data_IF_127572746020
#
_entry.id   IF_127572746020
#
_cell.length_a   1.000
_cell.length_b   1.000
_cell.length_c   1.000
_cell.angle_alpha   90.00
_cell.angle_beta   90.00
_cell.angle_gamma   90.00
#
_symmetry.space_group_name_H-M   'P 1'
#
loop_
_entity.id
_entity.type
_entity.pdbx_description
1 polymer ?
#
# COMPACT_ATOMS: atom_id res chain seq x y z
N UNK A 1 5.21 -76.87 -80.27
CA UNK A 1 4.15 -75.76 -79.78
C UNK A 1 4.18 -75.44 -78.06
N UNK A 2 5.11 -75.13 -77.22
CA UNK A 2 5.54 -74.57 -76.20
C UNK A 2 6.14 -74.16 -75.51
N UNK A 3 7.01 -73.05 -76.08
CA UNK A 3 7.56 -72.29 -75.57
C UNK A 3 7.18 -71.00 -75.20
N UNK A 4 6.20 -70.64 -75.39
CA UNK A 4 5.77 -69.29 -75.05
C UNK A 4 5.14 -68.94 -74.12
N UNK A 5 5.05 -69.76 -73.47
CA UNK A 5 3.50 -70.01 -72.10
C UNK A 5 4.08 -69.82 -71.21
N UNK A 6 5.07 -69.01 -70.38
CA UNK A 6 6.00 -69.35 -69.17
C UNK A 6 6.42 -67.94 -68.57
N UNK A 7 6.62 -66.96 -69.89
CA UNK A 7 7.14 -65.50 -69.84
C UNK A 7 6.13 -64.69 -69.43
N UNK A 8 4.93 -65.02 -69.47
CA UNK A 8 3.72 -63.95 -69.48
C UNK A 8 3.56 -63.73 -68.18
N UNK A 9 3.58 -65.04 -66.97
CA UNK A 9 3.27 -65.40 -65.71
C UNK A 9 4.00 -64.24 -64.90
N UNK A 10 5.15 -64.11 -65.44
CA UNK A 10 5.76 -63.41 -64.15
C UNK A 10 6.28 -61.69 -64.48
N UNK A 11 5.20 -61.36 -65.05
CA UNK A 11 5.52 -59.77 -65.65
C UNK A 11 4.58 -58.89 -64.72
N UNK A 12 2.97 -59.72 -64.46
CA UNK A 12 2.01 -59.12 -64.06
C UNK A 12 1.91 -59.19 -62.16
N UNK A 13 2.72 -60.16 -61.56
CA UNK A 13 3.06 -60.19 -60.54
C UNK A 13 3.76 -58.99 -59.68
N UNK A 14 4.69 -58.39 -60.88
CA UNK A 14 5.77 -57.11 -60.38
C UNK A 14 5.04 -55.84 -60.37
N UNK A 15 4.08 -55.98 -61.42
CA UNK A 15 3.02 -54.28 -61.65
C UNK A 15 1.94 -54.61 -59.77
N UNK A 16 2.02 -55.12 -59.61
CA UNK A 16 0.51 -55.47 -58.04
C UNK A 16 1.83 -55.06 -56.72
N UNK A 17 3.22 -55.35 -57.14
CA UNK A 17 3.59 -55.26 -55.80
C UNK A 17 4.55 -53.91 -55.93
N UNK A 18 5.06 -53.16 -56.92
CA UNK A 18 5.01 -51.92 -56.95
C UNK A 18 3.99 -50.50 -56.45
N UNK A 19 2.91 -51.19 -57.11
CA UNK A 19 1.47 -50.15 -56.17
C UNK A 19 1.29 -50.68 -54.51
N UNK A 20 1.60 -51.59 -54.37
CA UNK A 20 1.47 -51.33 -52.80
C UNK A 20 2.54 -50.72 -52.18
N UNK A 21 4.06 -51.08 -52.79
CA UNK A 21 5.07 -50.29 -52.36
C UNK A 21 4.75 -48.73 -52.23
N UNK A 22 3.95 -48.23 -53.43
CA UNK A 22 3.88 -46.50 -53.56
C UNK A 22 3.00 -46.12 -52.76
N UNK A 23 1.90 -47.17 -52.63
CA UNK A 23 0.95 -46.53 -51.38
C UNK A 23 1.24 -46.32 -50.21
N UNK A 24 2.15 -47.54 -49.77
CA UNK A 24 2.81 -47.75 -48.15
C UNK A 24 4.16 -45.88 -48.16
N UNK A 25 4.57 -46.20 -48.81
CA UNK A 25 5.34 -45.41 -49.44
C UNK A 25 4.73 -43.38 -49.19
N UNK A 26 3.83 -43.03 -49.77
CA UNK A 26 3.19 -42.11 -49.73
C UNK A 26 2.48 -41.76 -48.34
N UNK A 27 1.82 -42.90 -47.99
CA UNK A 27 1.25 -43.01 -46.34
C UNK A 27 2.28 -42.64 -45.09
N UNK A 28 3.61 -43.44 -45.68
CA UNK A 28 5.09 -43.09 -44.83
C UNK A 28 5.54 -41.75 -44.56
N UNK A 29 5.33 -40.88 -46.28
CA UNK A 29 5.40 -39.66 -46.24
C UNK A 29 4.44 -38.50 -45.64
N UNK A 30 3.41 -38.80 -45.57
CA UNK A 30 2.50 -38.18 -45.59
C UNK A 30 2.49 -38.89 -43.54
N UNK A 31 2.72 -39.48 -43.06
CA UNK A 31 2.66 -39.97 -41.78
C UNK A 31 3.91 -38.73 -40.90
N UNK A 32 5.44 -38.60 -41.95
CA UNK A 32 6.09 -37.93 -41.89
C UNK A 32 6.23 -36.49 -41.85
N UNK A 33 5.14 -36.11 -42.70
CA UNK A 33 4.49 -34.69 -43.24
C UNK A 33 3.80 -34.35 -41.49
N UNK A 34 2.84 -35.05 -41.85
CA UNK A 34 1.84 -34.60 -40.65
C UNK A 34 2.74 -34.75 -39.07
N UNK A 35 3.49 -35.27 -39.03
CA UNK A 35 4.65 -34.91 -37.56
C UNK A 35 5.80 -34.17 -37.57
N UNK A 36 5.70 -33.73 -38.35
CA UNK A 36 6.73 -32.74 -38.89
C UNK A 36 6.51 -31.37 -38.20
N UNK A 37 5.08 -30.64 -38.43
CA UNK A 37 4.13 -29.68 -38.42
C UNK A 37 3.79 -29.28 -36.56
N UNK A 38 3.77 -30.11 -35.77
CA UNK A 38 3.55 -29.78 -34.14
C UNK A 38 4.97 -29.70 -33.99
N UNK A 39 5.94 -30.26 -34.19
CA UNK A 39 6.96 -29.81 -33.73
C UNK A 39 7.50 -28.30 -33.49
N UNK A 40 7.55 -27.88 -34.90
CA UNK A 40 8.15 -25.99 -35.15
C UNK A 40 6.96 -25.36 -34.27
N UNK A 41 5.56 -25.93 -34.47
CA UNK A 41 4.80 -24.99 -33.42
C UNK A 41 4.92 -25.13 -31.88
N UNK A 42 5.74 -25.81 -31.33
CA UNK A 42 5.60 -26.24 -30.14
C UNK A 42 7.23 -25.61 -29.92
N UNK A 43 8.34 -25.65 -30.99
CA UNK A 43 9.59 -24.92 -30.61
C UNK A 43 9.62 -23.34 -30.40
N UNK A 44 8.14 -23.25 -31.92
CA UNK A 44 7.95 -21.20 -31.43
C UNK A 44 7.16 -20.95 -29.81
N UNK A 45 6.64 -21.81 -29.41
CA UNK A 45 5.99 -21.68 -27.86
C UNK A 45 7.42 -21.36 -26.76
N UNK A 46 7.66 -22.38 -27.08
CA UNK A 46 9.16 -22.65 -26.12
C UNK A 46 10.45 -21.19 -26.40
N UNK A 47 10.29 -20.98 -27.61
CA UNK A 47 11.42 -19.72 -27.79
C UNK A 47 10.63 -18.48 -27.13
N UNK A 48 9.37 -18.03 -27.44
CA UNK A 48 8.69 -17.11 -26.74
C UNK A 48 8.07 -17.01 -25.55
N UNK A 49 7.89 -17.99 -24.65
CA UNK A 49 7.84 -18.80 -23.12
C UNK A 49 9.26 -17.59 -23.02
N UNK A 50 10.01 -18.25 -23.35
CA UNK A 50 11.64 -18.12 -22.76
C UNK A 50 12.30 -16.40 -23.17
N UNK A 51 11.28 -16.00 -23.65
CA UNK A 51 11.64 -14.72 -24.31
C UNK A 51 10.75 -13.84 -23.37
N UNK A 52 9.40 -14.25 -23.07
CA UNK A 52 8.68 -13.50 -21.87
C UNK A 52 9.24 -13.76 -20.38
N UNK A 53 10.21 -14.55 -19.96
CA UNK A 53 10.21 -15.07 -18.53
C UNK A 53 11.82 -14.12 -18.66
N UNK A 54 12.48 -14.14 -19.99
CA UNK A 54 13.55 -13.27 -19.41
C UNK A 54 13.56 -11.71 -19.45
N UNK A 55 12.51 -11.35 -20.58
CA UNK A 55 11.93 -9.62 -20.10
C UNK A 55 11.63 -9.68 -18.76
N UNK A 56 10.93 -10.23 -18.23
CA UNK A 56 10.07 -10.35 -17.02
C UNK A 56 11.23 -10.03 -15.58
N UNK A 57 12.45 -11.20 -15.71
CA UNK A 57 13.69 -11.44 -15.38
C UNK A 57 14.17 -9.94 -15.17
N UNK A 58 14.58 -9.60 -16.40
CA UNK A 58 14.99 -7.85 -16.78
C UNK A 58 14.60 -7.21 -16.20
N UNK A 59 13.04 -7.24 -16.21
CA UNK A 59 12.63 -5.96 -15.60
C UNK A 59 13.01 -6.08 -13.63
N UNK A 60 12.31 -6.85 -13.26
CA UNK A 60 12.63 -7.46 -11.74
C UNK A 60 14.34 -7.25 -11.58
N UNK A 61 14.86 -7.33 -12.73
CA UNK A 61 16.10 -6.75 -12.34
C UNK A 61 16.29 -5.36 -11.60
N UNK A 62 15.80 -4.70 -12.48
CA UNK A 62 15.85 -2.79 -12.17
C UNK A 62 15.17 -2.71 -10.91
N UNK A 63 13.41 -3.01 -10.72
CA UNK A 63 13.15 -3.18 -10.00
C UNK A 63 12.25 -4.23 -9.23
N UNK A 64 11.56 -4.29 -8.23
CA UNK A 64 11.45 -5.69 -7.47
C UNK A 64 9.84 -5.82 -7.61
N UNK A 65 9.23 -4.80 -7.77
CA UNK A 65 7.48 -4.82 -8.15
C UNK A 65 7.72 -4.06 -9.78
N UNK A 66 6.84 -4.74 -10.44
CA UNK A 66 7.04 -4.82 -11.90
C UNK A 66 5.65 -3.90 -12.38
N UNK A 67 6.11 -2.24 -12.56
CA UNK A 67 4.77 -1.75 -13.23
C UNK A 67 4.36 -1.91 -14.71
N UNK A 68 2.91 -2.48 -14.64
CA UNK A 68 2.17 -2.71 -15.66
C UNK A 68 1.11 -1.70 -16.54
N UNK A 69 1.07 -1.39 -17.79
CA UNK A 69 0.09 -0.85 -18.59
C UNK A 69 -0.77 -2.23 -18.97
N UNK A 70 -2.04 -1.46 -19.52
CA UNK A 70 -2.74 -2.62 -20.23
C UNK A 70 -2.49 -3.41 -21.13
N UNK A 71 -1.43 -3.45 -22.07
CA UNK A 71 -0.84 -3.55 -23.15
C UNK A 71 0.25 -5.10 -22.37
N UNK A 72 0.77 -4.69 -20.90
CA UNK A 72 1.70 -5.12 -20.86
C UNK A 72 1.17 -6.28 -20.00
N UNK A 73 0.06 -6.16 -19.10
CA UNK A 73 -0.97 -6.84 -18.75
C UNK A 73 -1.36 -7.88 -19.42
N UNK A 74 -1.90 -7.48 -20.67
CA UNK A 74 -2.65 -8.52 -21.49
C UNK A 74 -1.45 -9.75 -22.47
N UNK A 75 -0.05 -9.07 -22.21
CA UNK A 75 0.86 -9.72 -22.80
C UNK A 75 1.59 -11.39 -21.90
N UNK A 76 1.94 -10.29 -20.89
CA UNK A 76 2.37 -11.18 -20.14
C UNK A 76 1.75 -12.15 -18.76
N UNK A 77 0.66 -11.16 -18.57
CA UNK A 77 -0.62 -11.80 -17.48
C UNK A 77 -1.61 -12.56 -17.91
N UNK A 78 -1.83 -12.51 -19.10
CA UNK A 78 -3.46 -13.23 -19.82
C UNK A 78 -2.91 -13.64 -20.74
N UNK A 79 -1.96 -13.61 -21.29
CA UNK A 79 -1.98 -14.34 -23.22
C UNK A 79 -1.28 -15.45 -22.42
N UNK A 80 -1.31 -16.44 -23.12
CA UNK A 80 -0.56 -17.89 -22.95
C UNK A 80 1.26 -17.84 -24.30
N UNK A 81 1.97 -18.52 -23.76
CA UNK A 81 2.05 -19.45 -22.99
C UNK A 81 2.61 -18.59 -21.75
N UNK A 82 2.59 -19.44 -20.07
CA UNK A 82 3.20 -18.86 -18.99
C UNK A 82 3.66 -19.86 -18.04
N UNK A 83 5.32 -20.35 -17.65
CA UNK A 83 5.07 -20.90 -16.52
C UNK A 83 5.82 -20.58 -15.14
N UNK A 84 4.87 -19.43 -15.21
CA UNK A 84 5.37 -18.30 -13.94
C UNK A 84 4.28 -18.08 -13.45
N UNK A 85 3.55 -17.54 -12.18
CA UNK A 85 2.35 -17.13 -11.16
C UNK A 85 2.93 -15.62 -11.01
N UNK A 86 2.01 -14.79 -11.21
CA UNK A 86 2.07 -13.29 -11.07
C UNK A 86 1.17 -13.17 -9.75
N UNK A 87 1.93 -12.13 -8.70
CA UNK A 87 1.27 -11.24 -8.01
C UNK A 87 1.02 -9.72 -8.32
N UNK A 88 -0.22 -9.51 -8.47
CA UNK A 88 -0.45 -8.15 -8.68
C UNK A 88 -1.40 -7.15 -7.81
N UNK A 89 -0.57 -6.78 -7.93
CA UNK A 89 -1.38 -5.38 -6.65
C UNK A 89 -2.30 -4.07 -7.95
N UNK A 90 -3.25 -4.53 -8.04
CA UNK A 90 -4.04 -2.96 -8.54
C UNK A 90 -4.18 -2.13 -7.71
N UNK A 91 -3.55 -0.64 -7.64
CA UNK A 91 -3.52 0.27 -6.97
C UNK A 91 -4.18 1.86 -7.91
N UNK A 92 -4.27 3.02 -6.78
CA UNK A 92 -4.22 4.01 -7.04
C UNK A 92 -3.44 5.05 -6.58
N UNK A 93 -2.42 5.40 -7.02
CA UNK A 93 -1.27 5.77 -6.41
C UNK A 93 -1.19 7.79 -6.69
N UNK A 94 -1.94 7.82 -8.18
CA UNK A 94 -1.99 9.27 -8.38
C UNK A 94 -2.43 10.57 -6.92
N UNK A 95 -1.39 11.48 -7.05
CA UNK A 95 -2.51 11.98 -5.81
C UNK A 95 -3.60 12.87 -5.96
N UNK A 96 -3.98 13.02 -7.34
CA UNK A 96 -5.75 13.48 -7.46
C UNK A 96 -6.44 12.51 -7.12
N UNK A 97 -6.24 11.16 -6.87
CA UNK A 97 -7.17 10.09 -6.46
C UNK A 97 -6.58 10.06 -4.89
N UNK A 98 -6.14 10.68 -3.79
CA UNK A 98 -6.23 11.31 -2.73
C UNK A 98 -5.92 8.97 -1.69
N UNK A 99 -5.78 8.40 -2.58
CA UNK A 99 -5.77 7.01 -1.83
C UNK A 99 -4.24 6.77 -0.55
N UNK A 100 -5.33 7.40 0.37
CA UNK A 100 -4.04 6.95 1.80
C UNK A 100 -3.74 5.35 1.74
N UNK A 101 -4.63 4.42 1.56
CA UNK A 101 -4.42 2.82 1.89
C UNK A 101 -3.52 2.28 0.94
N UNK A 102 -3.84 2.77 -0.60
CA UNK A 102 -2.93 2.47 -1.90
C UNK A 102 -1.35 2.73 -1.22
N UNK A 103 -1.39 3.49 -0.82
CA UNK A 103 -0.01 4.20 -0.42
C UNK A 103 0.93 3.43 0.53
N UNK A 104 0.14 3.17 1.57
CA UNK A 104 0.78 2.03 2.57
C UNK A 104 0.52 0.92 2.15
N UNK A 105 -0.48 0.16 1.53
CA UNK A 105 -0.10 -0.79 0.82
C UNK A 105 0.72 -0.95 0.21
N UNK A 106 1.33 -0.24 -1.07
CA UNK A 106 2.15 0.20 -1.55
C UNK A 106 3.92 -0.36 -1.20
N UNK A 107 4.14 0.51 0.11
CA UNK A 107 4.88 0.55 0.96
C UNK A 107 5.04 -0.86 1.30
N UNK A 108 4.37 -1.55 1.64
CA UNK A 108 4.59 -3.03 2.49
C UNK A 108 4.75 -4.30 1.35
N UNK A 109 3.81 -4.27 -0.27
CA UNK A 109 4.03 -4.77 -1.63
C UNK A 109 5.26 -4.63 -1.97
N UNK A 110 5.93 -3.49 -1.57
CA UNK A 110 7.55 -3.35 -1.73
C UNK A 110 8.27 -3.93 -1.53
N UNK A 111 8.51 -4.01 -0.06
CA UNK A 111 9.02 -4.49 1.39
C UNK A 111 8.83 -6.19 1.07
N UNK A 112 7.72 -6.76 0.60
CA UNK A 112 7.52 -8.39 0.07
C UNK A 112 8.47 -8.77 -1.45
N UNK A 113 8.02 -7.93 -2.25
CA UNK A 113 8.68 -8.01 -3.72
C UNK A 113 10.37 -7.75 -3.01
N UNK A 114 10.75 -6.79 -2.88
CA UNK A 114 12.38 -6.71 -2.63
C UNK A 114 12.99 -7.67 -1.61
N UNK A 115 12.60 -8.21 -0.54
CA UNK A 115 12.42 -9.33 0.38
C UNK A 115 13.14 -10.81 -0.93
N UNK A 116 11.72 -10.97 -1.30
CA UNK A 116 11.90 -12.27 -2.57
C UNK A 116 13.24 -12.20 -3.45
N UNK A 117 13.51 -10.70 -4.07
CA UNK A 117 14.50 -10.65 -4.89
C UNK A 117 15.84 -11.18 -4.06
N UNK A 118 15.89 -10.23 -2.85
CA UNK A 118 16.86 -10.56 -2.27
C UNK A 118 17.11 -12.25 -0.89
N UNK A 119 16.21 -13.08 -1.63
CA UNK A 119 15.89 -14.64 -0.68
C UNK A 119 16.71 -15.42 -1.63
N UNK A 120 17.39 -16.11 -0.35
CA UNK A 120 18.66 -17.14 -1.35
C UNK A 120 17.25 -18.18 -2.04
N UNK A 121 16.15 -18.32 -1.96
CA UNK A 121 15.11 -19.01 -2.40
C UNK A 121 14.45 -18.36 -3.86
N UNK A 122 15.06 -17.14 -4.41
CA UNK A 122 14.44 -16.51 -5.38
C UNK A 122 14.63 -17.61 -6.89
N UNK A 123 13.27 -17.39 -7.59
CA UNK A 123 13.20 -18.32 -8.56
C UNK A 123 12.45 -17.44 -10.22
N UNK A 124 13.14 -17.79 -11.32
CA UNK A 124 11.88 -17.69 -12.25
C UNK A 124 10.71 -17.54 -12.65
N UNK A 125 9.57 -18.50 -11.06
CA UNK A 125 9.27 -18.61 -11.66
C UNK A 125 7.72 -17.51 -10.69
N UNK A 126 8.08 -16.82 -10.06
CA UNK A 126 6.77 -15.72 -9.02
C UNK A 126 7.72 -13.97 -9.63
N UNK A 127 6.39 -13.67 -9.74
CA UNK A 127 6.92 -12.12 -10.60
C UNK A 127 6.08 -11.18 -9.66
N UNK A 128 6.05 -10.58 -9.06
CA UNK A 128 5.26 -9.19 -8.48
C UNK A 128 5.50 -7.96 -9.45
N UNK A 129 4.49 -7.10 -9.59
CA UNK A 129 3.44 -6.35 -10.78
C UNK A 129 2.86 -5.46 -9.49
N UNK A 130 2.26 -4.35 -10.37
CA UNK A 130 1.82 -3.72 -9.71
C UNK A 130 1.02 -2.79 -11.28
N UNK A 131 -0.07 -2.34 -11.17
CA UNK A 131 -1.90 -1.96 -12.44
C UNK A 131 -1.99 -0.43 -11.26
N UNK A 132 -1.68 0.33 -12.20
CA UNK A 132 -2.23 1.72 -11.30
C UNK A 132 -3.59 1.94 -12.36
N UNK A 133 -4.58 2.91 -11.94
CA UNK A 133 -6.15 2.75 -12.32
C UNK A 133 -5.74 3.51 -13.52
N UNK A 134 -4.63 4.93 -13.53
CA UNK A 134 -4.82 5.63 -13.85
C UNK A 134 -4.05 5.31 -15.75
N UNK A 135 -3.02 4.42 -15.44
CA UNK A 135 -1.98 3.53 -16.06
C UNK A 135 -2.91 2.61 -16.87
N UNK A 136 -3.25 1.97 -16.48
CA UNK A 136 -4.62 0.92 -16.59
C UNK A 136 -6.44 0.43 -15.97
N UNK A 137 -6.45 1.74 -16.39
CA UNK A 137 -8.25 1.60 -16.46
C UNK A 137 -9.16 0.46 -17.31
N UNK A 138 -8.40 0.37 -18.34
CA UNK A 138 -8.94 -1.07 -18.80
C UNK A 138 -9.19 -1.95 -18.59
N UNK A 139 -8.17 -2.54 -17.52
CA UNK A 139 -7.44 -3.91 -16.81
C UNK A 139 -8.59 -3.65 -15.56
N UNK A 140 -9.11 -2.61 -14.82
CA UNK A 140 -9.95 -2.13 -13.81
C UNK A 140 -11.07 -2.97 -14.40
N UNK A 141 -12.17 -2.37 -15.47
CA UNK A 141 -12.67 -2.33 -16.05
C UNK A 141 -13.04 -4.10 -16.78
N UNK A 142 -12.00 -4.36 -17.41
CA UNK A 142 -11.87 -5.87 -17.62
C UNK A 142 -12.15 -7.05 -16.05
N UNK A 143 -11.69 -6.52 -15.21
CA UNK A 143 -12.08 -7.40 -13.76
C UNK A 143 -12.97 -7.26 -13.09
N UNK A 144 -13.73 -6.28 -13.38
CA UNK A 144 -15.01 -5.29 -12.75
C UNK A 144 -14.41 -4.73 -11.20
N UNK A 145 -13.88 -4.11 -11.50
CA UNK A 145 -13.00 -4.20 -10.13
C UNK A 145 -13.27 -2.34 -9.95
N UNK A 146 -14.26 -2.03 -8.31
CA UNK A 146 -14.66 -0.51 -8.79
C UNK A 146 -13.63 -0.14 -7.59
N UNK A 147 -12.84 -0.49 -6.85
CA UNK A 147 -12.05 -0.06 -5.45
C UNK A 147 -10.75 -0.78 -5.62
N UNK A 148 -9.91 -0.43 -4.47
CA UNK A 148 -8.13 0.01 -5.14
C UNK A 148 -7.30 0.43 -3.28
N UNK A 149 -6.88 -0.73 -2.61
CA UNK A 149 -6.41 -1.78 -3.19
C UNK A 149 -6.83 -2.92 -3.64
N UNK A 150 -6.28 -3.46 -4.34
CA UNK A 150 -6.48 -5.60 -4.53
C UNK A 150 -5.56 -6.20 -5.36
N UNK A 151 -5.47 -7.26 -4.25
CA UNK A 151 -4.10 -8.19 -4.57
C UNK A 151 -4.60 -9.73 -5.73
N UNK A 152 -4.36 -9.88 -6.42
CA UNK A 152 -4.82 -10.64 -7.04
C UNK A 152 -3.19 -11.95 -7.36
N UNK A 153 -3.74 -12.98 -7.58
CA UNK A 153 -3.21 -13.92 -8.15
C UNK A 153 -2.97 -14.56 -9.48
N UNK A 154 -2.24 -14.46 -10.12
CA UNK A 154 -2.66 -15.44 -11.59
C UNK A 154 -1.55 -16.45 -11.41
N UNK A 155 -2.01 -17.77 -11.45
CA UNK A 155 -1.28 -19.04 -11.65
C UNK A 155 -1.10 -18.95 -13.00
N UNK A 156 0.50 -19.73 -13.17
CA UNK A 156 0.98 -20.17 -14.21
C UNK A 156 -0.09 -20.83 -15.27
N UNK A 157 -1.01 -21.74 -14.81
CA UNK A 157 -2.06 -22.49 -15.63
C UNK A 157 -3.47 -22.15 -14.99
N UNK A 158 -4.42 -21.50 -16.50
CA UNK A 158 -6.05 -21.77 -15.84
C UNK A 158 -6.16 -20.16 -15.33
N UNK A 159 -7.46 -19.76 -14.92
CA UNK A 159 -8.32 -18.86 -14.47
C UNK A 159 -7.72 -18.79 -12.54
N UNK A 160 -7.70 -17.99 -12.67
CA UNK A 160 -7.72 -17.48 -11.29
C UNK A 160 -8.90 -17.49 -10.44
N UNK A 161 -9.08 -18.56 -9.59
CA UNK A 161 -9.69 -19.33 -8.40
C UNK A 161 -10.13 -18.16 -6.94
N UNK A 162 -11.03 -18.16 -6.50
CA UNK A 162 -11.72 -17.42 -5.57
C UNK A 162 -10.56 -16.83 -4.43
N UNK A 163 -9.68 -17.80 -3.94
CA UNK A 163 -8.58 -17.84 -3.33
C UNK A 163 -7.54 -17.48 -3.67
N UNK A 164 -7.28 -17.06 -5.13
CA UNK A 164 -6.51 -16.36 -5.38
C UNK A 164 -7.10 -14.89 -5.23
N UNK A 165 -7.77 -14.59 -4.97
CA UNK A 165 -8.12 -13.12 -4.77
C UNK A 165 -8.15 -12.65 -2.95
N UNK A 166 -6.95 -11.42 -2.96
CA UNK A 166 -6.51 -11.64 -1.36
C UNK A 166 -7.68 -10.45 -0.58
N UNK A 167 -8.22 -11.45 0.51
CA UNK A 167 -8.84 -10.49 1.49
C UNK A 167 -8.40 -9.35 1.90
N UNK A 168 -8.30 -8.32 1.53
CA UNK A 168 -7.74 -7.11 2.26
C UNK A 168 -8.34 -7.27 4.12
N UNK A 169 -9.76 -6.75 4.09
CA UNK A 169 -10.48 -6.17 4.71
C UNK A 169 -10.10 -6.82 5.99
N UNK A 170 -9.89 -8.70 5.83
CA UNK A 170 -9.73 -9.31 6.83
C UNK A 170 -8.57 -9.86 7.38
N UNK A 171 -7.80 -9.76 6.50
CA UNK A 171 -6.67 -10.40 7.28
C UNK A 171 -5.13 -9.23 6.90
N UNK A 172 -5.58 -7.52 6.75
CA UNK A 172 -4.88 -6.46 6.24
C UNK A 172 -3.67 -6.75 5.20
N UNK A 173 -2.24 -5.59 4.96
CA UNK A 173 -1.81 -5.79 3.86
C UNK A 173 -0.59 -6.09 4.41
N UNK A 174 -0.12 -6.66 5.76
CA UNK A 174 1.36 -6.54 6.04
C UNK A 174 1.89 -7.54 4.75
N UNK A 175 3.43 -7.18 5.00
CA UNK A 175 3.91 -7.85 4.32
C UNK A 175 4.24 -9.10 4.35
N UNK A 176 4.59 -9.52 5.76
CA UNK A 176 4.05 -10.84 6.16
C UNK A 176 2.99 -11.94 6.06
N UNK A 177 1.57 -10.77 6.21
CA UNK A 177 0.73 -11.48 5.71
C UNK A 177 0.59 -11.88 4.17
N UNK A 178 0.84 -10.89 3.64
CA UNK A 178 1.42 -10.91 2.09
C UNK A 178 1.97 -12.02 1.70
N UNK A 179 2.91 -12.67 2.22
CA UNK A 179 4.11 -13.56 2.13
C UNK A 179 3.36 -15.28 2.00
N UNK A 180 2.55 -14.95 3.44
CA UNK A 180 1.87 -16.35 3.87
C UNK A 180 0.53 -16.38 2.66
N UNK A 181 -0.05 -15.74 2.18
CA UNK A 181 -0.91 -15.52 1.25
C UNK A 181 0.20 -16.70 0.08
N UNK A 182 1.12 -15.95 -0.35
CA UNK A 182 1.94 -16.32 -1.30
C UNK A 182 2.33 -17.49 -1.15
N UNK A 183 2.92 -18.58 0.14
CA UNK A 183 3.04 -19.16 0.09
C UNK A 183 1.82 -20.36 0.20
N UNK A 184 0.60 -20.17 0.80
CA UNK A 184 -0.72 -20.54 0.66
C UNK A 184 -0.75 -20.75 -1.16
N UNK A 185 -0.28 -20.08 -1.95
CA UNK A 185 -0.73 -20.40 -3.45
C UNK A 185 0.23 -20.95 -3.95
N UNK A 186 1.65 -20.72 -3.94
CA UNK A 186 2.84 -20.90 -4.43
C UNK A 186 3.70 -22.27 -3.69
N UNK A 187 3.15 -22.38 -2.94
CA UNK A 187 4.16 -23.32 -1.90
C UNK A 187 5.45 -22.68 -1.40
N UNK A 188 6.02 -21.62 -1.60
CA UNK A 188 7.59 -21.13 -1.61
C UNK A 188 7.24 -20.15 -0.94
N UNK A 189 8.04 -19.91 0.42
CA UNK A 189 7.97 -19.64 1.94
C UNK A 189 9.19 -18.29 1.75
N UNK A 190 8.62 -16.93 1.60
CA UNK A 190 9.29 -15.72 1.55
C UNK A 190 9.44 -15.54 2.71
N UNK A 191 10.65 -15.19 3.49
CA UNK A 191 10.76 -14.49 4.81
C UNK A 191 10.92 -13.02 4.37
N UNK A 192 10.21 -12.12 4.87
CA UNK A 192 10.29 -10.82 5.14
C UNK A 192 11.36 -9.93 5.80
N UNK A 193 12.06 -9.20 5.08
CA UNK A 193 13.44 -8.50 5.54
C UNK A 193 13.08 -7.04 5.23
N UNK A 194 12.48 -6.39 6.94
CA UNK A 194 12.03 -4.60 6.66
C UNK A 194 13.64 -3.87 6.67
N UNK A 195 13.42 -2.87 5.77
CA UNK A 195 14.72 -2.33 5.32
C UNK A 195 15.07 -1.44 6.86
N UNK A 196 16.03 -1.47 7.54
CA UNK A 196 16.39 -0.32 8.49
C UNK A 196 15.50 1.35 8.23
N UNK A 197 15.20 1.45 8.98
CA UNK A 197 14.40 3.47 9.11
C UNK A 197 15.46 3.72 9.89
N UNK A 198 16.65 4.36 8.88
CA UNK A 198 17.74 5.36 9.09
C UNK A 198 17.38 6.99 9.86
N UNK A 199 16.20 6.97 9.48
CA UNK A 199 15.27 8.43 9.78
C UNK A 199 15.59 8.99 11.45
N UNK A 200 14.90 7.67 12.10
CA UNK A 200 14.51 7.50 13.55
C UNK A 200 16.01 7.86 14.18
N UNK A 201 16.96 7.03 13.97
CA UNK A 201 18.34 7.17 14.75
C UNK A 201 19.53 8.21 14.25
N UNK A 202 18.58 8.87 12.92
CA UNK A 202 19.29 10.00 12.83
C UNK A 202 18.96 11.46 13.29
N UNK A 203 17.76 11.58 13.26
CA UNK A 203 17.11 12.38 14.18
C UNK A 203 17.34 12.70 15.67
N UNK A 204 17.60 11.22 16.08
CA UNK A 204 17.93 11.45 17.87
C UNK A 204 18.99 11.12 18.04
N UNK A 205 19.93 11.25 16.82
CA UNK A 205 21.66 11.71 17.06
C UNK A 205 21.68 13.11 16.83
N UNK A 206 20.79 13.46 15.63
CA UNK A 206 21.02 15.10 15.90
C UNK A 206 20.45 15.78 17.28
N UNK A 207 19.43 15.18 17.57
CA UNK A 207 18.93 15.62 19.05
C UNK A 207 19.83 15.58 20.28
N UNK A 208 20.56 14.64 20.16
CA UNK A 208 21.32 14.49 21.38
C UNK A 208 22.45 15.36 20.99
N UNK A 209 23.21 15.30 19.55
CA UNK A 209 24.14 16.60 19.44
C UNK A 209 24.02 17.89 19.56
N UNK A 210 22.61 18.15 19.60
CA UNK A 210 21.95 20.03 19.57
C UNK A 210 22.00 20.39 21.31
N UNK A 211 21.47 19.43 21.81
CA UNK A 211 21.25 18.78 23.23
C UNK A 211 22.77 18.97 24.08
N UNK A 212 23.84 17.95 23.54
CA UNK A 212 24.85 18.32 24.16
C UNK A 212 26.21 19.26 23.82
N UNK A 213 25.91 19.95 22.42
CA UNK A 213 25.82 21.21 21.91
C UNK A 213 26.00 22.19 22.89
N UNK A 214 24.23 22.26 23.20
CA UNK A 214 23.98 23.37 24.10
C UNK A 214 24.56 23.30 25.60
N UNK A 215 24.60 21.75 25.81
CA UNK A 215 25.18 21.68 27.53
C UNK A 215 26.43 21.86 27.58
N UNK A 216 27.14 21.77 26.41
CA UNK A 216 28.90 22.07 25.86
C UNK A 216 28.53 23.76 26.07
N UNK A 217 27.91 24.32 25.09
CA UNK A 217 28.10 25.91 25.17
C UNK A 217 28.32 26.89 26.24
N UNK A 218 26.82 26.28 26.69
CA UNK A 218 26.07 26.68 28.26
C UNK A 218 26.57 26.16 29.25
N UNK A 219 27.51 25.64 29.30
CA UNK A 219 28.05 25.24 30.59
C UNK A 219 28.31 25.65 31.81
N UNK A 220 28.72 27.21 31.95
CA UNK A 220 28.04 28.14 32.59
C UNK A 220 26.89 28.87 32.95
N UNK A 221 26.05 28.40 32.27
CA UNK A 221 24.75 29.24 32.33
C UNK A 221 23.38 28.75 32.09
N UNK A 222 23.58 27.07 33.08
CA UNK A 222 23.09 25.93 33.21
C UNK A 222 21.21 26.33 33.83
N UNK A 223 21.03 27.89 34.59
CA UNK A 223 20.36 28.15 35.48
C UNK A 223 18.75 27.82 34.78
N UNK A 224 18.87 27.83 33.58
CA UNK A 224 17.62 27.62 32.75
C UNK A 224 17.05 25.73 33.31
N UNK A 225 17.81 25.18 33.17
CA UNK A 225 17.55 23.75 33.62
C UNK A 225 17.14 23.81 35.09
N UNK A 226 17.23 24.25 35.94
CA UNK A 226 16.92 24.54 37.20
C UNK A 226 15.77 25.31 37.69
N UNK A 227 15.38 25.56 35.89
CA UNK A 227 14.24 26.71 36.63
C UNK A 227 13.27 25.71 36.92
N UNK A 228 12.24 25.86 38.29
CA UNK A 228 11.34 24.43 37.87
C UNK A 228 9.90 25.02 36.98
N UNK A 229 9.90 26.51 36.82
CA UNK A 229 8.90 26.90 35.94
C UNK A 229 9.01 26.83 34.37
N UNK A 230 9.99 26.77 33.89
CA UNK A 230 11.18 25.84 32.76
C UNK A 230 10.14 24.63 32.31
N UNK A 231 10.38 23.48 33.12
CA UNK A 231 9.58 22.52 33.44
C UNK A 231 8.37 22.33 33.47
N UNK A 232 8.14 23.03 34.69
CA UNK A 232 6.39 23.02 35.01
C UNK A 232 5.77 23.65 33.14
N UNK A 233 6.28 24.42 32.67
CA UNK A 233 5.39 25.02 31.34
C UNK A 233 6.29 23.54 30.18
N UNK A 234 7.06 23.05 30.19
CA UNK A 234 7.08 22.46 29.34
C UNK A 234 6.39 20.82 29.52
N UNK A 235 6.13 20.66 30.88
CA UNK A 235 5.16 19.35 31.19
C UNK A 235 3.85 20.05 30.36
N UNK A 236 3.29 20.99 30.99
CA UNK A 236 2.03 21.58 30.46
C UNK A 236 1.67 21.38 29.03
N UNK A 237 2.67 22.46 28.56
CA UNK A 237 2.80 22.45 27.08
C UNK A 237 2.46 20.86 26.12
N UNK A 238 3.71 19.69 26.46
CA UNK A 238 3.43 18.40 26.62
C UNK A 238 2.11 17.60 26.73
N UNK A 239 1.44 17.76 27.82
CA UNK A 239 0.41 17.17 28.54
C UNK A 239 -0.65 17.73 27.59
N UNK A 240 -0.65 19.35 26.63
CA UNK A 240 -1.45 19.88 25.98
C UNK A 240 -1.95 19.20 24.49
N UNK A 241 -0.29 19.16 24.51
CA UNK A 241 0.23 18.12 22.82
C UNK A 241 -0.67 17.08 22.76
N UNK A 242 -0.31 16.05 23.99
CA UNK A 242 -1.11 15.10 23.78
C UNK A 242 -2.77 14.44 23.46
N UNK A 243 -2.99 15.44 25.25
CA UNK A 243 -4.38 15.49 24.97
C UNK A 243 -4.94 16.03 23.96
N UNK A 244 -4.53 16.64 23.27
CA UNK A 244 -5.31 17.55 21.64
C UNK A 244 -5.53 16.47 20.21
N UNK A 245 -5.21 14.80 20.45
CA UNK A 245 -5.10 13.98 20.25
C UNK A 245 -3.89 13.87 18.46
N UNK A 246 -2.57 14.76 18.66
CA UNK A 246 -1.36 14.58 17.66
C UNK A 246 -1.43 12.99 17.59
N UNK A 247 -1.26 12.40 18.65
CA UNK A 247 -0.80 11.14 18.68
C UNK A 247 -1.83 10.14 17.55
N UNK A 248 -2.63 10.40 17.85
CA UNK A 248 -3.91 9.68 16.77
C UNK A 248 -3.02 10.05 15.13
N UNK A 249 -3.51 11.53 14.48
CA UNK A 249 -3.40 12.01 13.64
C UNK A 249 -1.48 11.49 13.48
N UNK A 250 -0.09 11.43 14.19
CA UNK A 250 0.87 10.63 13.58
C UNK A 250 0.62 9.29 13.24
N UNK A 251 -0.16 8.88 13.88
CA UNK A 251 -0.37 6.97 13.46
C UNK A 251 -0.94 6.85 12.14
N UNK A 252 -2.32 8.03 12.09
CA UNK A 252 -3.24 7.58 10.49
C UNK A 252 -2.82 8.72 9.63
N UNK A 253 -2.07 9.46 9.80
CA UNK A 253 -1.86 10.54 8.70
C UNK A 253 -3.18 10.93 7.74
N UNK A 254 -4.15 11.47 8.83
CA UNK A 254 -5.02 12.36 8.01
C UNK A 254 -5.13 13.61 7.37
N UNK A 255 -5.44 14.00 6.13
CA UNK A 255 -5.13 15.22 5.79
C UNK A 255 -5.51 16.25 6.62
N UNK A 256 -4.89 18.02 6.17
CA UNK A 256 -5.16 18.53 7.10
C UNK A 256 -6.68 19.21 7.00
N UNK A 257 -7.42 19.60 6.12
CA UNK A 257 -8.65 20.05 5.73
C UNK A 257 -9.43 19.15 4.53
N UNK A 258 -10.48 19.17 4.60
CA UNK A 258 -11.62 18.28 3.75
C UNK A 258 -11.95 19.66 2.87
N UNK A 259 -12.01 19.67 1.50
CA UNK A 259 -12.95 20.62 0.71
C UNK A 259 -13.88 19.88 0.10
N UNK A 260 -15.40 20.29 0.55
CA UNK A 260 -16.57 19.60 -0.05
C UNK A 260 -16.57 19.64 -1.77
N UNK A 261 -16.55 19.15 -2.73
CA UNK A 261 -16.29 19.00 -3.54
C UNK A 261 -17.82 20.07 -4.42
N UNK A 262 -18.90 19.55 -3.92
CA UNK A 262 -20.10 20.52 -4.17
C UNK A 262 -20.47 21.71 -4.14
N UNK A 263 -20.37 22.43 -2.70
CA UNK A 263 -20.33 23.66 -2.39
C UNK A 263 -18.42 24.55 -2.28
N UNK A 264 -17.41 24.11 -2.86
CA UNK A 264 -15.80 24.67 -2.45
C UNK A 264 -15.60 25.07 -1.57
N UNK A 265 -16.13 25.13 -0.11
CA UNK A 265 -16.01 25.22 0.75
C UNK A 265 -15.32 24.40 1.92
N UNK A 266 -13.96 24.78 2.38
CA UNK A 266 -12.88 24.39 2.98
C UNK A 266 -13.67 23.78 4.36
N UNK A 267 -14.20 22.62 5.00
CA UNK A 267 -14.01 21.74 6.20
C UNK A 267 -12.78 21.97 7.62
N UNK A 268 -12.98 22.47 8.57
CA UNK A 268 -11.66 22.11 8.99
C UNK A 268 -12.35 21.16 9.83
N UNK A 269 -13.18 20.97 10.37
CA UNK A 269 -13.80 19.89 11.46
C UNK A 269 -14.72 18.78 10.47
N UNK A 270 -14.48 17.74 11.09
CA UNK A 270 -15.13 16.35 10.29
C UNK A 270 -16.00 15.94 11.05
N UNK A 271 -17.21 15.36 10.22
CA UNK A 271 -18.44 15.27 11.17
C UNK A 271 -18.99 14.00 11.41
N UNK A 272 -18.17 13.08 11.35
CA UNK A 272 -17.75 12.15 11.74
C UNK A 272 -16.99 11.89 12.87
N UNK A 273 -17.58 10.84 14.53
CA UNK A 273 -16.34 11.12 15.48
C UNK A 273 -15.64 10.18 15.76
N UNK A 274 -15.54 9.28 14.44
CA UNK A 274 -14.61 8.00 14.17
C UNK A 274 -12.94 8.51 13.40
N UNK A 275 -13.07 9.82 12.73
CA UNK A 275 -11.98 10.43 12.33
C UNK A 275 -12.19 11.93 12.85
N UNK A 276 -11.05 12.81 12.21
CA UNK A 276 -10.58 13.81 12.87
C UNK A 276 -9.50 14.84 11.46
N UNK A 277 -9.49 15.85 11.69
CA UNK A 277 -8.69 16.36 11.01
C UNK A 277 -7.27 17.10 11.36
N UNK A 278 -6.41 17.27 10.74
CA UNK A 278 -5.11 17.64 11.67
C UNK A 278 -5.41 19.32 11.95
N UNK A 279 -6.23 19.99 11.29
CA UNK A 279 -6.46 21.49 11.87
C UNK A 279 -7.43 21.51 13.09
N UNK A 280 -8.55 20.40 13.39
CA UNK A 280 -9.29 20.36 14.34
C UNK A 280 -8.55 19.80 15.67
N UNK A 281 -7.53 19.45 15.32
CA UNK A 281 -6.54 19.17 16.86
C UNK A 281 -5.82 20.25 17.39
N UNK A 282 -4.90 21.22 16.02
CA UNK A 282 -4.53 22.82 16.52
C UNK A 282 -5.71 23.28 17.38
N UNK A 283 -7.13 23.72 16.97
CA UNK A 283 -8.42 24.18 17.88
C UNK A 283 -8.35 23.41 19.08
N UNK A 284 -7.87 22.19 19.00
CA UNK A 284 -9.01 21.63 20.19
C UNK A 284 -7.75 21.72 21.06
N UNK A 285 -6.29 21.88 20.76
CA UNK A 285 -4.77 22.19 22.05
C UNK A 285 -5.62 23.30 22.42
N UNK A 286 -5.58 24.37 21.25
CA UNK A 286 -5.66 25.91 21.37
C UNK A 286 -6.68 26.49 22.87
N UNK A 287 -8.01 25.65 22.70
CA UNK A 287 -9.48 25.82 23.61
C UNK A 287 -8.67 24.98 24.93
N UNK A 288 -7.79 23.85 24.79
CA UNK A 288 -7.86 23.47 25.73
C UNK A 288 -6.47 23.80 27.07
N UNK A 289 -5.77 25.08 25.69
CA UNK A 289 -4.64 25.38 26.81
C UNK A 289 -5.16 26.95 27.42
N UNK A 290 -6.06 27.68 26.40
CA UNK A 290 -7.19 28.58 27.10
C UNK A 290 -7.86 28.46 28.26
N UNK A 291 -8.53 27.34 28.14
CA UNK A 291 -9.35 26.89 30.05
C UNK A 291 -8.33 26.68 31.02
N UNK A 292 -6.85 26.23 30.09
CA UNK A 292 -6.06 26.11 31.66
C UNK A 292 -5.08 26.89 31.82
N UNK A 293 -4.94 27.78 30.71
CA UNK A 293 -4.72 29.38 31.42
C UNK A 293 -5.58 29.82 32.62
N UNK A 294 -6.88 29.60 32.08
CA UNK A 294 -8.32 30.51 33.19
C UNK A 294 -8.18 29.90 34.64
N UNK A 295 -8.11 28.70 34.42
CA UNK A 295 -7.72 27.88 35.52
C UNK A 295 -6.90 28.08 36.17
N UNK A 296 -5.52 28.70 35.62
CA UNK A 296 -4.31 28.85 36.29
C UNK A 296 -4.42 30.12 37.07
N UNK A 297 -4.55 31.08 36.26
CA UNK A 297 -5.21 32.33 36.82
C UNK A 297 -6.40 32.91 38.17
N UNK A 298 -7.41 31.54 37.78
CA UNK A 298 -7.98 31.20 39.27
C UNK A 298 -7.21 31.27 40.64
N UNK A 299 -6.40 29.78 40.51
CA UNK A 299 -5.82 29.70 41.22
C UNK A 299 -4.72 30.74 41.69
N UNK A 300 -3.91 31.41 40.87
CA UNK A 300 -3.29 32.68 41.07
C UNK A 300 -3.65 33.83 42.07
N UNK A 301 -5.21 33.95 41.55
CA UNK A 301 -6.03 35.12 42.34
C UNK A 301 -6.40 34.72 43.35
N UNK A 302 -6.37 33.00 43.50
CA UNK A 302 -6.32 32.57 44.84
C UNK A 302 -5.65 33.08 46.00
N UNK A 303 -4.27 32.02 45.61
CA UNK A 303 -3.15 32.47 46.53
C UNK A 303 -2.30 33.43 46.29
N UNK A 304 -2.63 34.40 45.82
CA UNK A 304 -1.59 35.69 45.24
C UNK A 304 -2.00 37.04 46.31
N UNK A 305 -0.92 37.34 47.17
CA UNK A 305 -0.93 38.71 48.40
C UNK A 305 -0.86 40.00 47.59
N UNK A 306 -1.31 39.93 45.87
CA UNK A 306 -1.47 41.19 44.96
C UNK A 306 -2.43 42.18 45.18
N UNK A 307 -2.58 43.36 44.95
CA UNK A 307 -3.28 44.05 45.17
C UNK A 307 -5.12 43.44 44.94
N UNK A 308 -5.53 44.04 45.85
CA UNK A 308 -7.29 43.78 45.48
C UNK A 308 -7.83 43.76 44.28
N UNK A 309 -7.69 45.08 43.73
CA UNK A 309 -7.85 45.45 42.37
C UNK A 309 -7.12 44.60 41.35
N UNK A 310 -6.01 43.89 41.37
CA UNK A 310 -5.06 43.44 40.21
C UNK A 310 -6.42 41.56 40.66
N UNK A 311 -6.18 41.10 41.93
CA UNK A 311 -6.96 39.97 42.14
C UNK A 311 -7.60 40.01 41.53
N UNK A 312 -9.04 40.99 41.93
CA UNK A 312 -10.42 40.93 41.03
C UNK A 312 -10.38 40.77 39.47
N UNK A 313 -9.40 41.83 38.59
CA UNK A 313 -9.21 41.59 37.42
C UNK A 313 -9.01 40.22 37.00
N UNK A 314 -8.03 39.46 37.26
CA UNK A 314 -7.69 38.14 37.59
C UNK A 314 -8.31 37.09 37.76
N UNK A 315 -9.36 36.84 39.03
CA UNK A 315 -10.69 36.31 38.84
C UNK A 315 -11.76 36.58 37.75
N UNK A 316 -12.05 37.85 37.30
CA UNK A 316 -13.44 37.90 36.25
C UNK A 316 -12.65 37.27 34.73
N UNK A 317 -11.24 37.95 34.75
CA UNK A 317 -10.84 37.22 33.37
C UNK A 317 -10.85 35.36 33.85
N UNK A 318 -9.99 34.97 34.94
CA UNK A 318 -9.76 33.86 34.59
C UNK A 318 -11.46 32.78 34.63
N UNK A 319 -12.61 33.43 35.03
CA UNK A 319 -13.94 32.97 34.83
C UNK A 319 -14.75 33.09 33.42
N UNK A 320 -14.34 34.38 33.10
CA UNK A 320 -14.56 34.51 31.89
C UNK A 320 -14.38 33.24 30.70
N UNK A 321 -12.83 33.31 30.99
CA UNK A 321 -12.25 32.59 29.65
C UNK A 321 -12.12 30.94 30.13
N UNK A 322 -12.87 30.55 31.08
CA UNK A 322 -12.92 29.04 31.28
C UNK A 322 -14.56 29.31 30.91
N UNK A 323 -15.27 30.02 31.37
CA UNK A 323 -16.92 30.01 30.73
C UNK A 323 -16.77 29.70 29.45
N UNK A 324 -15.95 30.66 28.38
CA UNK A 324 -16.14 30.83 26.90
C UNK A 324 -15.41 30.13 26.29
N UNK A 325 -14.67 29.13 26.63
CA UNK A 325 -13.70 28.34 25.66
C UNK A 325 -14.18 27.13 26.25
N UNK A 326 -15.21 26.92 27.37
CA UNK A 326 -15.39 25.60 27.60
C UNK A 326 -17.02 25.37 27.13
N UNK A 327 -17.58 26.40 26.58
CA UNK A 327 -18.64 26.21 25.83
C UNK A 327 -18.37 26.27 23.96
N UNK A 328 -17.49 26.91 23.60
CA UNK A 328 -17.16 26.46 21.97
C UNK A 328 -16.25 25.03 22.05
N UNK A 329 -15.64 24.46 22.90
CA UNK A 329 -15.57 23.23 23.13
C UNK A 329 -16.44 22.01 23.16
N UNK A 330 -17.69 22.46 24.13
CA UNK A 330 -19.16 21.85 24.17
C UNK A 330 -19.66 21.84 22.96
N UNK A 331 -19.93 22.53 22.03
CA UNK A 331 -20.48 22.92 20.70
C UNK A 331 -19.79 22.24 19.89
N UNK A 332 -18.33 22.51 19.37
CA UNK A 332 -17.78 21.37 18.37
C UNK A 332 -17.81 20.32 19.37
N UNK A 333 -17.98 19.53 20.35
CA UNK A 333 -18.17 18.30 20.73
C UNK A 333 -19.46 17.92 19.94
N UNK A 334 -20.18 18.50 20.78
CA UNK A 334 -22.36 18.35 19.65
C UNK A 334 -21.88 18.23 18.57
N UNK A 335 -21.41 18.85 17.83
CA UNK A 335 -21.40 19.23 15.97
C UNK A 335 -21.10 17.86 15.78
N UNK A 336 -19.71 17.10 16.30
CA UNK A 336 -19.67 15.74 15.97
C UNK A 336 -20.31 14.71 16.91
N UNK A 337 -20.77 14.64 17.89
CA UNK A 337 -21.70 13.92 18.57
C UNK A 337 -23.06 14.37 18.60
N UNK A 338 -23.99 13.96 17.51
CA UNK A 338 -25.63 14.41 17.39
C UNK A 338 -25.95 14.13 18.82
N UNK A 339 -25.73 13.04 19.18
CA UNK A 339 -26.88 12.57 20.45
C UNK A 339 -26.19 13.36 22.03
N UNK A 340 -25.17 14.12 21.92
CA UNK A 340 -25.13 14.67 23.46
C UNK A 340 -26.24 15.45 23.65
N UNK A 341 -26.69 15.69 24.66
CA UNK A 341 -27.95 16.54 24.94
C UNK A 341 -27.40 17.76 25.53
N UNK A 342 -25.89 17.89 26.33
CA UNK A 342 -26.39 18.80 26.91
C UNK A 342 -25.40 20.28 26.53
N UNK A 343 -25.91 21.64 26.47
CA UNK A 343 -24.72 23.05 26.35
C UNK A 343 -24.88 23.65 27.41
N UNK A 344 -23.93 24.82 27.04
CA UNK A 344 -23.68 25.75 28.61
C UNK A 344 -23.66 26.77 27.96
N UNK A 345 -23.17 27.47 26.99
CA UNK A 345 -23.41 29.05 27.24
C UNK A 345 -23.75 29.20 25.28
N UNK A 346 -23.22 28.47 24.72
CA UNK A 346 -23.20 28.66 23.02
C UNK A 346 -24.01 27.05 22.57
N UNK A 347 -24.65 27.13 21.56
CA UNK A 347 -25.13 25.95 21.16
C UNK A 347 -24.76 25.76 19.65
#
# INVERSE_FOLDING_TARGET
MTCVCVCARVADRREACGRMLDKVLIWCLFLLAFCSEPCDAQKKKETLLSEKVTQMMDWTSKRSVIKMNGDKFRRFVKAPPRNYSVFIMFTALQPQRQCGVCRQADEEFQVLANSWRYSSAFTNKIFFASVDFDEGSDVFQMLNMNSAPTFLHFPHKGKPRRADTYELQVRGFSAEQLARWVADRTDVQIRVIRPPNYAGPLLLGFLLAVIGGLAYLRRNNLEFLFNKNVWAFSALCFTLIMTSGQMWNHIRGPPYAHKNPSSGQVSYIHGSSQAQFVAETHIVLLFNGAITLGIILLCEAATSDVDIGKRKIMCIAGICLVMLFFSWLLSIFRAKYHGYPYSFLIS
#
